data_IF_178047997341
#
_entry.id   IF_178047997341
#
_cell.length_a   1.000
_cell.length_b   1.000
_cell.length_c   1.000
_cell.angle_alpha   90.00
_cell.angle_beta   90.00
_cell.angle_gamma   90.00
#
_symmetry.space_group_name_H-M   'P 1'
#
loop_
_entity.id
_entity.type
_entity.pdbx_description
1 polymer ?
#
# COMPACT_ATOMS: atom_id res chain seq x y z
N UNK A 1 1.52 -49.54 -31.35
CA UNK A 1 3.00 -48.48 -30.53
C UNK A 1 2.76 -46.99 -30.91
N UNK A 2 2.09 -46.96 -32.22
CA UNK A 2 1.20 -45.00 -32.38
C UNK A 2 -0.22 -44.99 -31.40
N UNK A 3 -1.25 -45.85 -31.34
CA UNK A 3 -1.87 -44.91 -30.31
C UNK A 3 -1.42 -45.14 -28.83
N UNK A 4 -0.87 -46.13 -28.54
CA UNK A 4 0.07 -45.94 -26.63
C UNK A 4 0.83 -44.21 -27.01
N UNK A 5 2.17 -43.88 -28.08
CA UNK A 5 1.80 -42.57 -27.70
C UNK A 5 1.14 -41.19 -28.26
N UNK A 6 0.39 -41.56 -28.56
CA UNK A 6 -1.01 -40.63 -28.60
C UNK A 6 -1.95 -40.56 -27.60
N UNK A 7 -2.10 -41.77 -27.09
CA UNK A 7 -3.02 -41.46 -25.69
C UNK A 7 -2.31 -40.58 -24.36
N UNK A 8 -0.50 -41.05 -24.68
CA UNK A 8 0.45 -40.45 -23.77
C UNK A 8 0.62 -39.05 -23.91
N UNK A 9 0.56 -38.50 -25.34
CA UNK A 9 0.33 -37.46 -25.69
C UNK A 9 -0.85 -36.31 -25.24
N UNK A 10 -1.89 -36.70 -25.08
CA UNK A 10 -3.27 -36.29 -25.13
C UNK A 10 -3.22 -36.40 -23.45
N UNK A 11 -2.91 -37.29 -22.55
CA UNK A 11 -2.78 -37.42 -21.38
C UNK A 11 -1.86 -36.04 -20.29
N UNK A 12 -0.93 -35.66 -21.73
CA UNK A 12 0.36 -34.65 -20.60
C UNK A 12 -0.70 -33.43 -21.36
N UNK A 13 -0.89 -33.09 -22.81
CA UNK A 13 -1.16 -31.35 -23.43
C UNK A 13 -2.65 -31.47 -22.48
N UNK A 14 -3.60 -32.22 -22.56
CA UNK A 14 -4.64 -31.71 -22.09
C UNK A 14 -4.17 -31.59 -20.33
N UNK A 15 -4.12 -31.80 -19.24
CA UNK A 15 -3.67 -31.32 -18.24
C UNK A 15 -3.03 -30.30 -18.31
N UNK A 16 -1.99 -29.66 -18.73
CA UNK A 16 -1.34 -28.72 -19.57
C UNK A 16 -1.53 -27.44 -20.10
N UNK A 17 -2.86 -27.96 -20.63
CA UNK A 17 -3.85 -26.57 -21.32
C UNK A 17 -4.33 -26.41 -20.26
N UNK A 18 -5.20 -27.03 -19.40
CA UNK A 18 -6.38 -27.14 -17.99
C UNK A 18 -4.69 -25.86 -17.66
N UNK A 19 -4.06 -26.51 -16.90
CA UNK A 19 -3.10 -25.61 -16.13
C UNK A 19 -3.11 -24.26 -16.56
N UNK A 20 -2.67 -24.28 -17.95
CA UNK A 20 -1.88 -23.04 -18.57
C UNK A 20 -3.84 -21.98 -18.57
N UNK A 21 -4.62 -22.41 -19.22
CA UNK A 21 -6.01 -21.61 -18.86
C UNK A 21 -6.73 -21.39 -17.69
N UNK A 22 -6.33 -22.18 -16.67
CA UNK A 22 -6.96 -21.95 -15.14
C UNK A 22 -5.97 -20.71 -14.98
N UNK A 23 -4.70 -20.38 -14.89
CA UNK A 23 -3.32 -19.94 -14.52
C UNK A 23 -3.93 -18.35 -15.09
N UNK A 24 -4.45 -18.31 -16.91
CA UNK A 24 -4.93 -17.08 -17.16
C UNK A 24 -5.85 -16.19 -16.90
N UNK A 25 -7.22 -17.16 -16.27
CA UNK A 25 -8.32 -16.92 -15.50
C UNK A 25 -7.88 -16.37 -14.37
N UNK A 26 -6.98 -17.07 -13.68
CA UNK A 26 -6.85 -16.28 -12.54
C UNK A 26 -5.79 -15.36 -12.38
N UNK A 27 -5.19 -14.81 -13.32
CA UNK A 27 -4.71 -13.51 -13.40
C UNK A 27 -5.23 -12.30 -13.84
N UNK A 28 -6.25 -12.81 -14.88
CA UNK A 28 -7.67 -12.07 -15.71
C UNK A 28 -8.02 -11.35 -14.22
N UNK A 29 -8.77 -12.42 -13.73
CA UNK A 29 -9.34 -11.93 -12.27
C UNK A 29 -8.62 -11.02 -10.88
N UNK A 30 -7.13 -11.44 -10.81
CA UNK A 30 -6.82 -10.57 -9.93
C UNK A 30 -6.23 -9.13 -10.45
N UNK A 31 -6.06 -9.10 -11.91
CA UNK A 31 -6.21 -7.61 -12.64
C UNK A 31 -7.50 -6.47 -13.00
N UNK A 32 -8.58 -7.64 -13.11
CA UNK A 32 -9.65 -7.17 -12.61
C UNK A 32 -10.04 -6.75 -11.11
N UNK A 33 -9.67 -7.18 -9.96
CA UNK A 33 -10.20 -6.79 -8.80
C UNK A 33 -8.85 -6.08 -8.56
N UNK A 34 -7.80 -5.35 -8.70
CA UNK A 34 -7.09 -4.18 -8.74
C UNK A 34 -7.92 -3.40 -9.09
N UNK A 35 -7.86 -3.19 -11.10
CA UNK A 35 -8.53 -2.44 -11.24
C UNK A 35 -9.88 -1.55 -10.98
N UNK A 36 -10.63 -2.80 -10.54
CA UNK A 36 -11.70 -1.95 -9.59
C UNK A 36 -11.35 -1.83 -8.05
N UNK A 37 -10.36 -2.09 -7.08
CA UNK A 37 -9.69 -0.95 -5.74
C UNK A 37 -9.30 -0.29 -6.68
N UNK A 38 -8.50 0.42 -7.36
CA UNK A 38 -8.39 1.55 -8.00
C UNK A 38 -8.99 2.50 -8.16
N UNK A 39 -10.34 2.14 -9.20
CA UNK A 39 -11.26 3.00 -9.32
C UNK A 39 -12.08 3.84 -8.32
N UNK A 40 -12.41 2.38 -7.35
CA UNK A 40 -12.91 2.54 -5.97
C UNK A 40 -12.39 3.47 -5.02
N UNK A 41 -10.91 3.91 -5.06
CA UNK A 41 -9.85 4.68 -4.22
C UNK A 41 -10.17 5.78 -4.95
N UNK A 42 -9.95 5.86 -6.46
CA UNK A 42 -10.06 7.16 -7.13
C UNK A 42 -11.71 8.00 -7.05
N UNK A 43 -12.22 6.96 -6.71
CA UNK A 43 -13.55 7.31 -6.72
C UNK A 43 -13.62 8.19 -5.27
N UNK A 44 -13.09 7.89 -4.21
CA UNK A 44 -13.23 8.39 -2.69
C UNK A 44 -12.59 9.39 -3.16
N UNK A 45 -10.91 9.45 -3.84
CA UNK A 45 -10.37 10.78 -3.59
C UNK A 45 -10.76 11.69 -4.81
N UNK A 46 -11.69 11.53 -5.71
CA UNK A 46 -12.01 12.86 -5.86
C UNK A 46 -13.29 13.40 -5.57
N UNK A 47 -13.46 13.04 -4.10
CA UNK A 47 -14.42 14.04 -2.80
C UNK A 47 -12.99 14.84 -2.11
N UNK A 48 -12.13 14.37 -2.29
CA UNK A 48 -10.91 15.53 -1.71
C UNK A 48 -10.02 16.17 -3.03
N UNK A 49 -10.26 17.46 -2.14
CA UNK A 49 -9.48 18.02 -3.79
C UNK A 49 -7.83 18.16 -3.54
N UNK A 50 -7.38 17.49 -2.65
CA UNK A 50 -5.70 17.36 -2.69
C UNK A 50 -5.36 15.68 -2.85
N UNK A 51 -5.87 14.52 -2.59
CA UNK A 51 -5.93 13.19 -2.57
C UNK A 51 -5.61 12.57 -3.95
N UNK A 52 -6.13 13.41 -5.20
CA UNK A 52 -5.66 13.03 -6.66
C UNK A 52 -4.66 11.98 -6.93
N UNK A 53 -4.24 10.38 -6.50
CA UNK A 53 -2.94 9.58 -6.50
C UNK A 53 -2.61 9.35 -5.73
N UNK A 54 -3.05 9.93 -4.24
CA UNK A 54 -2.18 9.84 -2.85
C UNK A 54 -2.13 8.29 -2.73
N UNK A 55 -3.40 7.67 -2.77
CA UNK A 55 -2.96 6.46 -2.02
C UNK A 55 -2.13 5.34 -2.32
N UNK A 56 -2.17 5.22 -4.37
CA UNK A 56 -1.36 5.09 -5.00
C UNK A 56 -0.05 5.29 -4.93
N UNK A 57 0.53 6.25 -4.60
CA UNK A 57 1.73 6.70 -4.10
C UNK A 57 2.04 6.40 -3.02
N UNK A 58 1.26 6.60 -1.83
CA UNK A 58 1.41 5.66 -0.41
C UNK A 58 1.80 4.18 -0.72
N UNK A 59 0.88 3.52 -1.65
CA UNK A 59 0.91 2.11 -1.65
C UNK A 59 2.18 2.09 -2.13
N UNK A 60 3.17 2.58 -3.38
CA UNK A 60 4.17 2.42 -4.12
C UNK A 60 5.01 2.08 -2.69
N UNK A 61 5.38 3.19 -2.26
CA UNK A 61 6.35 3.81 -1.17
C UNK A 61 6.39 3.11 -0.26
N UNK A 62 4.80 2.59 0.26
CA UNK A 62 4.89 1.32 1.15
C UNK A 62 5.44 -0.14 0.71
N UNK A 63 5.15 -0.39 -0.55
CA UNK A 63 5.91 -1.33 -1.29
C UNK A 63 7.38 -1.78 -1.29
N UNK A 64 7.73 -0.25 -1.60
CA UNK A 64 9.19 -0.38 -1.83
C UNK A 64 9.93 -0.94 -0.58
N UNK A 65 9.48 0.18 0.49
CA UNK A 65 9.49 0.13 2.15
C UNK A 65 10.08 -1.52 2.65
N UNK A 66 8.95 -2.05 2.30
CA UNK A 66 8.59 -3.29 2.72
C UNK A 66 9.61 -4.50 2.15
N UNK A 67 10.05 -4.19 0.78
CA UNK A 67 11.11 -4.95 0.07
C UNK A 67 12.27 -4.79 0.52
N UNK A 68 12.76 -3.29 0.90
CA UNK A 68 13.87 -2.98 1.60
C UNK A 68 14.02 -3.45 2.98
N UNK A 69 12.94 -3.86 3.54
CA UNK A 69 13.58 -4.90 5.02
C UNK A 69 13.47 -6.27 4.67
N UNK A 70 13.40 -6.15 3.78
CA UNK A 70 13.21 -7.94 3.18
C UNK A 70 11.70 -8.61 3.31
N UNK A 71 10.71 -8.08 3.20
CA UNK A 71 9.38 -9.13 3.39
C UNK A 71 9.11 -9.91 2.33
N UNK A 72 8.81 -10.49 2.20
CA UNK A 72 8.02 -11.50 1.29
C UNK A 72 7.32 -11.19 0.11
N UNK A 73 7.12 -11.46 -1.11
CA UNK A 73 6.49 -11.43 -2.04
C UNK A 73 4.63 -10.90 -1.68
N UNK A 74 4.44 -11.72 -0.74
CA UNK A 74 2.85 -11.92 -0.49
C UNK A 74 2.88 -10.73 0.39
N UNK A 75 3.42 -10.64 1.47
CA UNK A 75 3.81 -9.67 2.69
C UNK A 75 3.89 -7.90 1.96
N UNK A 76 4.76 -7.90 0.99
CA UNK A 76 4.82 -6.26 -0.02
C UNK A 76 3.67 -6.73 -0.52
N UNK A 77 2.90 -7.53 -1.06
CA UNK A 77 1.51 -7.24 -2.02
C UNK A 77 0.30 -6.57 -0.55
N UNK A 78 0.48 -7.35 0.47
CA UNK A 78 -0.18 -7.01 1.41
C UNK A 78 -0.54 -5.73 1.92
N UNK A 79 0.80 -5.24 2.45
CA UNK A 79 0.84 -3.81 2.70
C UNK A 79 0.80 -2.72 1.72
N UNK A 80 1.35 -3.17 0.41
CA UNK A 80 0.74 -1.75 -0.87
C UNK A 80 -0.51 -2.14 -0.50
N UNK A 81 -1.89 -3.18 -0.83
CA UNK A 81 -3.07 -3.00 -0.84
C UNK A 81 -3.55 -2.42 0.47
N UNK A 82 -2.86 -2.84 1.56
CA UNK A 82 -3.26 -1.90 3.05
C UNK A 82 -3.17 -0.35 3.28
N UNK A 83 -1.88 -0.14 2.01
CA UNK A 83 -1.67 1.16 1.99
C UNK A 83 -2.17 1.79 0.71
N UNK A 84 -3.18 1.65 -0.02
CA UNK A 84 -4.09 1.42 -1.30
C UNK A 84 -5.25 2.13 -0.49
N UNK A 85 -5.59 1.06 0.22
CA UNK A 85 -6.72 1.17 1.03
C UNK A 85 -7.27 2.04 2.37
N UNK A 86 -5.85 2.54 2.86
CA UNK A 86 -5.65 2.99 4.60
C UNK A 86 -6.77 4.10 5.02
N UNK A 87 -7.09 4.91 3.59
CA UNK A 87 -8.18 5.69 4.02
C UNK A 87 -9.48 5.59 3.38
N UNK A 88 -9.92 4.87 2.25
CA UNK A 88 -11.32 4.07 2.37
C UNK A 88 -12.04 4.75 3.22
N UNK A 89 -12.02 4.41 4.68
CA UNK A 89 -13.65 4.78 5.33
C UNK A 89 -13.71 6.25 5.24
N UNK A 90 -12.74 7.10 4.55
CA UNK A 90 -13.82 8.59 4.28
C UNK A 90 -14.48 8.79 3.63
N UNK A 91 -14.71 7.73 2.95
CA UNK A 91 -15.84 7.73 1.97
C UNK A 91 -16.76 8.13 3.19
N UNK A 92 -18.01 7.69 4.24
CA UNK A 92 -18.87 7.85 5.19
C UNK A 92 -19.13 9.49 5.10
N UNK A 93 -20.05 9.84 5.36
CA UNK A 93 -20.57 11.01 4.95
C UNK A 93 -20.49 11.60 5.86
N UNK A 94 -19.87 11.66 7.45
CA UNK A 94 -19.66 12.31 8.46
C UNK A 94 -18.26 12.58 7.54
N UNK A 95 -17.37 12.08 7.16
CA UNK A 95 -15.66 12.74 7.13
C UNK A 95 -16.08 14.01 6.25
N UNK A 96 -17.08 14.15 5.54
CA UNK A 96 -17.29 14.82 3.90
C UNK A 96 -17.28 17.01 4.32
N UNK A 97 -17.73 17.02 5.19
CA UNK A 97 -17.83 18.33 5.94
C UNK A 97 -16.68 18.59 6.10
N UNK A 98 -15.67 17.79 6.73
CA UNK A 98 -14.36 18.12 7.76
C UNK A 98 -13.02 17.58 6.57
N UNK A 99 -13.33 16.90 5.31
CA UNK A 99 -12.41 17.19 4.27
C UNK A 99 -12.09 18.55 3.38
N UNK A 100 -13.78 19.22 3.44
CA UNK A 100 -13.82 20.47 3.12
C UNK A 100 -13.59 21.97 3.89
N UNK A 101 -13.13 21.35 5.08
CA UNK A 101 -13.08 22.55 5.65
C UNK A 101 -11.97 23.63 5.53
N UNK A 102 -12.23 24.69 5.77
CA UNK A 102 -11.10 25.31 6.05
C UNK A 102 -10.81 26.02 7.16
N UNK A 103 -9.34 25.58 7.57
CA UNK A 103 -8.93 25.77 9.13
C UNK A 103 -8.74 24.81 9.39
N UNK A 104 -8.95 24.80 11.18
CA UNK A 104 -8.15 23.71 11.96
C UNK A 104 -9.99 23.14 12.27
N UNK A 105 -9.94 21.99 12.44
CA UNK A 105 -10.76 20.91 13.19
C UNK A 105 -10.77 21.14 14.69
N UNK A 106 -12.31 21.51 14.99
CA UNK A 106 -12.44 21.41 16.41
C UNK A 106 -11.82 19.81 17.02
N UNK A 107 -11.84 19.92 18.32
CA UNK A 107 -11.78 18.88 19.05
C UNK A 107 -12.59 17.65 18.59
N UNK A 108 -14.38 17.97 18.28
CA UNK A 108 -14.78 17.03 18.14
C UNK A 108 -15.02 16.67 16.90
N UNK A 109 -14.69 17.82 15.95
CA UNK A 109 -14.25 17.33 14.36
C UNK A 109 -13.26 16.26 14.10
N UNK A 110 -11.90 16.76 14.75
CA UNK A 110 -10.81 15.48 15.23
C UNK A 110 -11.01 14.13 15.57
N UNK A 111 -11.49 14.15 17.01
CA UNK A 111 -11.89 12.66 17.38
C UNK A 111 -13.11 11.96 15.94
N UNK A 112 -14.22 13.02 15.59
CA UNK A 112 -14.48 12.11 14.60
C UNK A 112 -13.44 11.36 13.11
N UNK A 113 -12.39 12.43 13.04
CA UNK A 113 -11.24 11.98 12.08
C UNK A 113 -10.69 11.49 12.06
N UNK A 114 -10.38 10.58 13.77
CA UNK A 114 -9.40 10.02 14.09
C UNK A 114 -9.98 8.99 14.12
N UNK A 115 -11.33 8.74 14.03
CA UNK A 115 -12.12 7.08 13.53
C UNK A 115 -12.12 6.27 12.38
N UNK A 116 -12.00 7.16 11.10
CA UNK A 116 -11.28 7.02 9.56
C UNK A 116 -10.80 5.47 9.67
N UNK A 117 -9.46 5.33 10.54
CA UNK A 117 -8.48 4.19 10.58
C UNK A 117 -9.67 3.02 10.70
N UNK A 118 -10.65 2.97 11.82
CA UNK A 118 -11.21 1.80 12.45
C UNK A 118 -12.47 1.82 11.14
N UNK A 119 -12.60 3.00 10.78
CA UNK A 119 -13.93 3.06 9.68
C UNK A 119 -13.29 2.00 8.31
N UNK A 120 -12.09 2.54 8.27
CA UNK A 120 -11.47 1.70 6.61
C UNK A 120 -11.14 0.16 7.37
N UNK A 121 -10.72 0.15 7.98
CA UNK A 121 -10.67 -1.44 8.51
C UNK A 121 -11.86 -2.78 8.56
N UNK A 122 -13.19 -1.55 9.43
CA UNK A 122 -14.63 -2.14 8.97
C UNK A 122 -14.93 -2.51 7.55
N UNK A 123 -14.81 -1.72 6.43
CA UNK A 123 -15.18 -1.55 4.79
C UNK A 123 -14.05 -2.65 4.50
N UNK A 124 -12.70 -2.52 4.61
CA UNK A 124 -11.78 -4.08 4.23
C UNK A 124 -12.03 -5.16 4.81
N UNK A 125 -12.85 -5.45 5.58
CA UNK A 125 -12.94 -6.66 6.72
C UNK A 125 -14.15 -7.22 5.73
N UNK A 126 -15.03 -6.42 4.93
CA UNK A 126 -15.82 -7.11 4.00
C UNK A 126 -15.32 -8.05 3.07
N UNK A 127 -14.19 -7.82 2.33
CA UNK A 127 -13.55 -8.53 1.49
C UNK A 127 -12.83 -9.76 2.37
N UNK A 128 -12.99 -11.01 2.19
CA UNK A 128 -12.58 -12.22 2.65
C UNK A 128 -11.18 -12.11 3.02
N UNK A 129 -10.31 -11.91 1.40
CA UNK A 129 -8.91 -11.75 1.27
C UNK A 129 -8.29 -11.10 2.09
N UNK A 130 -8.96 -9.93 2.78
CA UNK A 130 -8.01 -8.87 3.05
C UNK A 130 -8.39 -8.53 4.69
N UNK A 131 -9.12 -9.84 5.68
CA UNK A 131 -9.39 -9.83 6.70
C UNK A 131 -7.98 -10.27 7.32
N UNK A 132 -7.92 -10.14 8.31
CA UNK A 132 -6.64 -10.06 9.19
C UNK A 132 -5.12 -8.64 9.09
N UNK A 133 -4.36 -9.25 8.19
CA UNK A 133 -2.83 -8.72 8.28
C UNK A 133 -3.51 -7.26 7.30
N UNK A 134 -4.06 -7.23 6.14
CA UNK A 134 -4.25 -6.04 5.41
C UNK A 134 -5.69 -5.00 6.15
N UNK A 135 -6.42 -5.46 7.09
CA UNK A 135 -6.79 -4.97 7.90
C UNK A 135 -6.01 -4.43 9.18
N UNK A 136 -5.41 -5.07 9.78
CA UNK A 136 -5.05 -4.52 11.20
C UNK A 136 -4.08 -3.48 10.59
N UNK A 137 -3.11 -3.68 9.53
CA UNK A 137 -2.91 -2.71 8.87
C UNK A 137 -3.20 -1.27 8.69
N UNK A 138 -4.64 -1.34 8.13
CA UNK A 138 -5.54 -0.45 8.16
C UNK A 138 -5.56 0.47 9.11
N UNK A 139 -6.25 -0.56 10.38
CA UNK A 139 -6.61 -0.24 11.38
C UNK A 139 -5.90 0.76 11.76
N UNK A 140 -4.19 0.64 12.12
CA UNK A 140 -3.72 0.84 13.19
C UNK A 140 -2.54 1.74 12.50
N UNK A 141 -2.80 2.75 11.26
CA UNK A 141 -1.67 3.17 10.64
C UNK A 141 -1.56 4.47 10.77
N UNK A 142 -2.57 5.28 11.74
CA UNK A 142 -1.92 6.48 12.52
C UNK A 142 -1.33 6.16 14.11
N UNK A 143 -1.25 4.90 14.02
CA UNK A 143 -0.46 4.50 16.10
C UNK A 143 0.89 5.33 15.62
N UNK A 144 1.72 6.01 16.75
CA UNK A 144 2.80 6.78 16.74
C UNK A 144 3.67 5.38 17.17
N UNK A 145 5.19 5.49 17.32
CA UNK A 145 5.82 4.23 18.19
C UNK A 145 5.82 4.84 19.27
N UNK A 146 6.03 5.04 19.90
CA UNK A 146 5.68 6.03 21.31
C UNK A 146 4.43 5.33 21.99
N UNK A 147 3.77 5.23 21.08
CA UNK A 147 2.15 5.36 21.69
C UNK A 147 1.02 6.00 21.69
N UNK A 148 1.09 7.51 21.86
CA UNK A 148 0.48 8.55 21.41
C UNK A 148 -0.24 8.48 20.36
N UNK A 149 -0.33 7.71 19.40
CA UNK A 149 -0.85 7.22 18.07
C UNK A 149 -2.49 7.37 18.55
N UNK A 150 -3.29 6.80 17.92
CA UNK A 150 -4.81 5.63 17.72
C UNK A 150 -4.64 5.39 16.61
N UNK A 151 -5.80 4.11 16.88
CA UNK A 151 -6.76 4.38 17.66
C UNK A 151 -6.63 3.39 18.91
N UNK A 152 -5.74 2.86 19.23
CA UNK A 152 -5.55 2.21 20.24
C UNK A 152 -4.75 2.67 21.52
N UNK A 153 -3.50 3.43 20.76
CA UNK A 153 -2.00 3.55 21.49
C UNK A 153 -1.49 2.50 21.91
N UNK A 154 -1.31 1.73 20.70
CA UNK A 154 -0.31 0.65 20.92
C UNK A 154 1.29 1.10 20.59
N UNK A 155 2.20 0.93 20.88
CA UNK A 155 3.54 1.21 20.95
C UNK A 155 4.46 0.32 20.44
N UNK A 156 5.57 0.80 19.74
CA UNK A 156 6.73 -0.16 19.18
C UNK A 156 6.48 -1.15 18.37
N UNK A 157 6.61 -2.79 18.72
CA UNK A 157 6.36 -3.73 18.18
C UNK A 157 5.03 -4.03 17.94
N UNK A 158 4.18 -3.83 19.20
CA UNK A 158 2.53 -4.46 19.13
C UNK A 158 1.49 -3.23 18.18
N UNK A 159 2.75 -2.41 16.92
CA UNK A 159 1.87 -1.91 16.02
C UNK A 159 2.34 -2.67 14.98
N UNK A 160 1.10 -3.11 14.07
CA UNK A 160 1.97 -4.28 12.69
C UNK A 160 2.69 -3.39 11.96
N UNK A 161 3.78 -4.54 11.36
CA UNK A 161 4.78 -3.74 10.98
C UNK A 161 4.56 -3.11 9.58
N UNK A 162 3.27 -3.58 8.75
CA UNK A 162 2.68 -2.97 8.20
C UNK A 162 1.91 -1.84 8.06
N UNK A 163 1.10 -1.49 9.08
CA UNK A 163 0.99 -0.34 9.53
C UNK A 163 2.11 0.78 10.40
N UNK A 164 3.25 0.35 11.02
CA UNK A 164 4.33 1.33 10.89
C UNK A 164 5.30 1.34 9.50
N UNK A 165 5.03 0.68 8.27
CA UNK A 165 5.15 0.88 7.14
C UNK A 165 4.79 2.11 6.46
N UNK A 166 2.82 2.23 6.62
CA UNK A 166 2.27 2.86 5.93
C UNK A 166 2.53 4.33 6.49
N UNK A 167 2.20 4.43 7.88
CA UNK A 167 2.94 5.65 8.76
C UNK A 167 3.57 6.37 7.52
N UNK A 168 5.25 5.73 7.42
CA UNK A 168 5.73 6.54 6.95
C UNK A 168 5.53 7.02 5.88
N UNK A 169 5.22 6.39 4.65
CA UNK A 169 4.54 6.21 3.50
C UNK A 169 3.73 7.58 3.24
N UNK A 170 2.71 7.80 3.75
CA UNK A 170 1.90 8.66 4.15
C UNK A 170 1.98 9.70 4.54
N UNK A 171 2.99 9.99 5.59
CA UNK A 171 3.86 11.40 6.12
C UNK A 171 4.73 11.95 4.81
N UNK A 172 5.03 10.48 4.07
CA UNK A 172 6.39 10.78 3.11
C UNK A 172 5.63 11.97 1.80
N UNK A 173 4.42 11.00 1.24
CA UNK A 173 3.04 11.53 0.28
C UNK A 173 2.88 12.49 0.80
N UNK A 174 2.43 12.86 1.96
CA UNK A 174 1.85 14.08 2.50
C UNK A 174 2.84 15.12 2.71
N UNK A 175 4.09 15.02 2.97
CA UNK A 175 5.16 16.22 3.04
C UNK A 175 5.87 16.42 1.31
N UNK A 176 5.43 16.29 0.71
CA UNK A 176 6.31 16.05 -0.89
C UNK A 176 5.15 16.11 -2.16
N UNK A 177 3.79 16.59 -1.69
CA UNK A 177 3.15 16.83 -2.51
C UNK A 177 2.55 18.35 -2.22
N UNK A 178 2.42 18.97 -3.08
CA UNK A 178 1.86 20.62 -3.30
C UNK A 178 0.79 20.78 -2.31
N UNK A 179 0.52 21.33 -1.68
CA UNK A 179 -0.61 22.24 -0.34
C UNK A 179 -0.71 23.15 -0.87
N UNK A 180 -2.32 23.95 -0.79
CA UNK A 180 -2.80 25.21 -1.05
C UNK A 180 -1.82 25.86 -0.04
N UNK A 181 -1.03 26.02 0.70
CA UNK A 181 -0.39 26.34 2.36
C UNK A 181 0.71 26.30 2.59
N UNK A 182 1.64 25.46 1.57
CA UNK A 182 2.87 24.72 1.57
C UNK A 182 3.15 24.00 0.29
N UNK A 183 4.60 24.46 -0.30
CA UNK A 183 5.28 24.08 -1.20
C UNK A 183 5.61 21.93 -0.92
N UNK A 184 5.61 21.67 -1.52
CA UNK A 184 6.16 20.11 -1.82
C UNK A 184 8.03 20.55 -1.09
N UNK A 185 8.21 19.62 0.37
CA UNK A 185 9.65 19.25 0.47
C UNK A 185 10.30 18.71 -0.34
N UNK A 186 11.61 19.01 -0.17
CA UNK A 186 12.61 18.19 -0.92
C UNK A 186 12.88 16.98 -0.16
N UNK A 187 13.48 15.50 -1.06
CA UNK A 187 13.77 14.27 -0.51
C UNK A 187 14.57 15.11 0.76
N UNK A 188 15.45 15.75 0.97
CA UNK A 188 16.22 15.82 2.21
C UNK A 188 15.75 16.28 3.14
N UNK A 189 14.75 17.46 3.15
CA UNK A 189 14.20 17.67 4.21
C UNK A 189 12.83 16.72 4.45
N UNK A 190 12.40 15.84 3.66
CA UNK A 190 11.82 14.56 4.13
C UNK A 190 12.42 13.57 5.42
N UNK A 191 14.13 13.15 4.84
CA UNK A 191 14.89 12.47 5.72
C UNK A 191 14.98 13.30 6.73
N UNK A 192 15.07 14.43 7.17
CA UNK A 192 15.31 15.42 8.10
C UNK A 192 14.35 15.00 9.29
N UNK A 193 12.87 15.43 8.89
CA UNK A 193 11.51 15.11 9.62
C UNK A 193 11.20 13.68 9.13
N UNK A 194 11.59 12.73 9.05
CA UNK A 194 11.09 11.74 9.30
C UNK A 194 12.47 11.29 10.73
N UNK A 195 14.34 11.40 10.19
CA UNK A 195 14.67 11.37 11.67
C UNK A 195 14.69 12.09 12.76
N UNK A 196 14.09 12.83 12.90
CA UNK A 196 14.14 14.07 13.96
C UNK A 196 12.57 13.16 14.78
N UNK A 197 11.75 12.47 14.10
CA UNK A 197 10.76 12.00 14.89
C UNK A 197 10.77 10.02 14.98
N UNK A 198 11.79 10.18 14.74
CA UNK A 198 12.42 8.40 14.72
C UNK A 198 11.73 8.09 16.36
N UNK A 199 11.42 7.06 16.49
CA UNK A 199 11.12 6.67 18.09
C UNK A 199 10.06 7.31 18.48
N UNK A 200 9.67 8.42 17.96
CA UNK A 200 8.31 9.04 18.36
C UNK A 200 7.17 8.56 17.71
N UNK A 201 7.18 9.12 16.71
CA UNK A 201 5.78 9.06 15.29
C UNK A 201 6.15 7.84 14.66
N UNK A 202 7.65 7.69 14.26
CA UNK A 202 7.60 6.67 13.42
C UNK A 202 8.89 5.65 13.95
N UNK A 203 9.15 4.47 13.25
CA UNK A 203 10.01 3.21 13.81
C UNK A 203 11.15 3.35 13.37
N UNK A 204 12.32 3.67 14.13
CA UNK A 204 13.92 3.74 14.11
C UNK A 204 14.47 2.98 12.92
N UNK A 205 13.89 1.55 12.93
CA UNK A 205 14.98 0.74 11.85
C UNK A 205 13.88 1.01 10.34
N UNK A 206 12.65 1.38 10.63
CA UNK A 206 12.23 1.62 8.97
C UNK A 206 12.68 3.02 8.46
N UNK A 207 12.73 3.94 9.39
CA UNK A 207 13.34 5.44 8.91
C UNK A 207 14.68 5.10 8.41
N UNK A 208 15.75 4.60 8.84
CA UNK A 208 17.04 3.87 8.17
C UNK A 208 16.79 3.17 7.37
N UNK A 209 15.85 2.08 6.99
CA UNK A 209 15.46 1.83 5.61
C UNK A 209 15.23 2.43 4.81
N UNK A 210 14.58 3.68 5.25
CA UNK A 210 13.65 4.59 4.08
C UNK A 210 15.17 5.10 3.57
N UNK A 211 15.88 5.97 4.22
CA UNK A 211 16.83 6.45 3.74
C UNK A 211 17.57 6.26 2.90
N UNK A 212 18.12 4.97 2.81
CA UNK A 212 19.16 3.64 2.17
C UNK A 212 18.51 3.70 0.94
N UNK A 213 17.51 3.56 0.51
CA UNK A 213 16.21 3.01 -0.10
C UNK A 213 16.50 4.16 -1.55
N UNK A 214 17.87 3.51 -2.58
CA UNK A 214 17.48 4.52 -3.35
C UNK A 214 16.29 4.17 -4.78
N UNK A 215 15.60 3.04 -4.30
CA UNK A 215 14.15 3.12 -5.47
C UNK A 215 13.00 4.00 -4.05
N UNK A 216 12.97 4.15 -3.15
CA UNK A 216 12.15 5.35 -2.33
C UNK A 216 12.71 7.00 -3.05
N UNK A 217 13.97 6.64 -3.12
CA UNK A 217 14.73 8.02 -3.40
C UNK A 217 14.59 8.76 -5.08
N UNK A 218 14.00 7.42 -5.85
CA UNK A 218 13.47 7.74 -7.01
C UNK A 218 12.24 7.98 -6.92
N UNK A 219 11.22 7.16 -6.63
CA UNK A 219 10.17 7.89 -6.23
C UNK A 219 9.51 9.24 -5.64
N UNK A 220 10.63 9.42 -4.52
CA UNK A 220 10.11 10.61 -4.30
C UNK A 220 10.58 11.82 -5.30
N UNK A 221 11.57 11.44 -5.25
CA UNK A 221 12.23 12.71 -6.35
C UNK A 221 11.78 13.13 -7.92
N UNK A 222 11.25 11.71 -8.69
CA UNK A 222 11.16 12.20 -10.13
C UNK A 222 9.36 11.81 -10.05
N UNK A 223 8.92 13.10 -8.67
CA UNK A 223 7.73 13.70 -9.08
C UNK A 223 7.50 14.25 -10.43
N UNK A 224 6.32 13.85 -11.42
CA UNK A 224 6.24 14.92 -12.11
C UNK A 224 6.42 14.49 -13.85
N UNK A 225 6.90 13.23 -13.79
CA UNK A 225 6.67 12.15 -14.95
C UNK A 225 5.70 10.89 -14.63
N UNK A 226 5.12 10.77 -15.90
CA UNK A 226 3.70 9.84 -15.78
C UNK A 226 4.85 8.61 -15.16
N UNK A 227 4.56 7.75 -13.77
CA UNK A 227 5.05 6.64 -13.36
C UNK A 227 5.10 5.89 -14.90
N UNK A 228 6.26 5.30 -15.17
CA UNK A 228 5.72 4.27 -16.56
C UNK A 228 4.57 2.21 -15.57
N UNK A 229 3.89 2.24 -15.91
CA UNK A 229 3.24 1.17 -15.60
C UNK A 229 4.38 0.06 -14.50
N UNK A 230 4.24 -0.49 -13.73
CA UNK A 230 4.99 -1.52 -12.75
C UNK A 230 5.27 -2.78 -14.32
N UNK A 231 6.55 -2.15 -14.16
CA UNK A 231 7.31 -3.48 -15.38
C UNK A 231 6.18 -4.96 -14.86
N UNK A 232 5.18 -5.14 -15.94
CA UNK A 232 4.89 -6.38 -15.47
C UNK A 232 6.64 -7.39 -16.07
N UNK A 233 6.65 -8.57 -14.95
CA UNK A 233 7.52 -9.53 -14.92
C UNK A 233 7.29 -9.96 -16.35
N UNK A 234 8.52 -9.57 -17.65
CA UNK A 234 8.20 -9.86 -19.10
C UNK A 234 8.15 -11.74 -18.35
N UNK A 235 7.56 -12.68 -19.66
CA UNK A 235 7.72 -13.94 -19.23
C UNK A 235 9.07 -14.50 -19.61
N UNK A 236 8.82 -15.74 -18.76
CA UNK A 236 9.94 -16.91 -19.20
C UNK A 236 11.24 -16.40 -19.14
N UNK A 237 11.72 -17.08 -17.71
CA UNK A 237 12.99 -17.36 -17.30
C UNK A 237 13.56 -18.22 -16.15
N UNK A 238 12.21 -19.12 -15.51
CA UNK A 238 12.93 -20.31 -14.91
C UNK A 238 13.72 -21.11 -16.43
N UNK A 239 14.97 -20.61 -15.93
CA UNK A 239 16.52 -21.84 -16.00
C UNK A 239 16.55 -22.44 -14.91
N UNK A 240 16.02 -23.82 -14.76
CA UNK A 240 16.34 -24.62 -14.24
C UNK A 240 18.21 -25.05 -13.99
N UNK A 241 19.29 -24.50 -13.16
CA UNK A 241 20.24 -25.05 -13.34
C UNK A 241 20.34 -26.53 -12.61
N UNK A 242 20.50 -27.13 -13.57
CA UNK A 242 20.99 -28.53 -12.74
C UNK A 242 22.38 -28.55 -12.60
N UNK A 243 22.54 -28.65 -11.00
CA UNK A 243 24.19 -28.87 -10.67
C UNK A 243 24.65 -29.96 -11.25
N UNK A 244 25.57 -30.41 -11.58
CA UNK A 244 26.46 -31.44 -12.22
C UNK A 244 27.18 -31.93 -10.76
#
# INVERSE_FOLDING_TARGET
YGEIQLLGMVLVIIPLFFVRHSNQINRQLEEANRDLLDLMVKAIEARDAYTSGHSQRVAKIAGELAREVGLGFREVEDIATAALLHDVGKIYEEFAPLLRKEGKLTEHEKFIMESHPARSAELVSTISNLRGHVERCVRHHHENFDGSGYPLGLSGEEIPLGARIIMIADTTDAMTTDRPYRDALTYEKVISELERYAGVQFDPELVAAFEQSGAIKAIVTHRGRPVPPIMKPTGSGWRLRVAR
#
